data_IF_316644881125
#
_entry.id   IF_316644881125
#
_cell.length_a   1.000
_cell.length_b   1.000
_cell.length_c   1.000
_cell.angle_alpha   90.00
_cell.angle_beta   90.00
_cell.angle_gamma   90.00
#
_symmetry.space_group_name_H-M   'P 1'
#
loop_
_entity.id
_entity.type
_entity.pdbx_description
1 polymer ?
#
# COMPACT_ATOMS: atom_id res chain seq x y z
N UNK A 1 2.00 -27.45 2.13
CA UNK A 1 2.73 -27.35 1.05
C UNK A 1 4.46 -28.06 1.62
N UNK A 2 5.44 -27.34 2.76
CA UNK A 2 6.46 -27.93 2.83
C UNK A 2 6.20 -29.28 3.88
N UNK A 3 4.88 -29.43 4.50
CA UNK A 3 4.40 -30.44 5.33
C UNK A 3 3.93 -31.98 4.05
N UNK A 4 3.47 -32.19 2.90
CA UNK A 4 3.13 -32.10 1.94
C UNK A 4 4.05 -33.67 1.63
N UNK A 5 4.13 -34.51 1.59
CA UNK A 5 4.67 -35.60 1.73
C UNK A 5 5.30 -35.62 -0.21
N UNK A 6 4.12 -35.38 -0.91
CA UNK A 6 4.44 -35.73 -2.58
C UNK A 6 5.58 -34.55 -2.66
N UNK A 7 5.27 -33.23 -2.12
CA UNK A 7 6.35 -31.89 -2.29
C UNK A 7 7.80 -32.51 -1.71
N UNK A 8 7.64 -32.85 -0.52
CA UNK A 8 8.80 -33.15 0.39
C UNK A 8 10.05 -34.45 -0.77
N UNK A 9 9.02 -35.53 -1.32
CA UNK A 9 9.76 -36.49 -2.30
C UNK A 9 10.64 -35.95 -3.34
N UNK A 10 9.03 -35.13 -3.93
CA UNK A 10 10.20 -34.35 -4.94
C UNK A 10 11.36 -33.33 -5.00
N UNK A 11 11.35 -32.59 -3.88
CA UNK A 11 12.35 -31.61 -3.31
C UNK A 11 13.75 -32.65 -3.01
N UNK A 12 13.67 -33.94 -2.08
CA UNK A 12 14.89 -34.39 -2.23
C UNK A 12 15.56 -34.65 -3.09
N UNK A 13 14.64 -35.70 -4.89
CA UNK A 13 15.08 -36.03 -6.13
C UNK A 13 16.07 -34.78 -6.48
N UNK A 14 15.41 -33.43 -6.51
CA UNK A 14 15.91 -32.07 -7.09
C UNK A 14 17.31 -31.91 -6.00
N UNK A 15 17.09 -32.20 -4.87
CA UNK A 15 18.27 -31.94 -4.02
C UNK A 15 18.23 -32.92 -2.72
N UNK A 16 19.29 -33.92 -2.84
CA UNK A 16 19.33 -35.05 -2.08
C UNK A 16 19.61 -34.17 -0.33
N UNK A 17 20.56 -33.28 -0.24
CA UNK A 17 20.96 -32.85 0.83
C UNK A 17 19.65 -31.47 1.81
N UNK A 18 18.76 -31.61 0.81
CA UNK A 18 17.81 -30.48 1.32
C UNK A 18 16.62 -30.81 2.78
N UNK A 19 17.06 -30.29 3.94
CA UNK A 19 16.61 -30.67 4.71
C UNK A 19 15.30 -28.96 5.17
N UNK A 20 14.10 -29.79 4.76
CA UNK A 20 12.96 -28.99 4.93
C UNK A 20 12.85 -28.47 6.27
N UNK A 21 12.88 -26.89 7.10
CA UNK A 21 11.93 -26.28 7.89
C UNK A 21 10.75 -26.50 7.90
N UNK A 22 10.74 -26.82 9.33
CA UNK A 22 8.75 -26.76 9.73
C UNK A 22 7.84 -25.37 8.85
N UNK A 23 6.72 -25.96 8.59
CA UNK A 23 5.99 -24.74 8.28
C UNK A 23 5.15 -23.74 9.46
N UNK A 24 5.82 -24.45 10.73
CA UNK A 24 5.35 -23.69 11.77
C UNK A 24 6.84 -22.51 11.89
N UNK A 25 8.04 -22.67 12.30
CA UNK A 25 9.10 -22.51 11.63
C UNK A 25 9.42 -21.79 10.63
N UNK A 26 9.05 -21.99 9.39
CA UNK A 26 9.34 -20.90 8.35
C UNK A 26 8.30 -19.66 8.72
N UNK A 27 6.68 -19.79 9.50
CA UNK A 27 6.12 -18.93 9.98
C UNK A 27 6.06 -17.67 10.78
N UNK A 28 6.87 -18.58 11.83
CA UNK A 28 6.58 -17.67 13.05
C UNK A 28 8.24 -17.12 12.93
N UNK A 29 9.26 -17.68 12.74
CA UNK A 29 10.88 -16.98 12.52
C UNK A 29 11.09 -16.34 11.11
N UNK A 30 11.13 -17.02 10.21
CA UNK A 30 11.76 -16.79 8.54
C UNK A 30 10.80 -15.61 8.00
N UNK A 31 9.69 -15.86 7.96
CA UNK A 31 8.66 -14.80 7.65
C UNK A 31 8.31 -13.29 8.66
N UNK A 32 8.48 -13.55 9.85
CA UNK A 32 8.65 -12.60 10.75
C UNK A 32 10.10 -11.70 10.54
N UNK A 33 10.90 -12.86 10.91
CA UNK A 33 12.24 -11.83 10.58
C UNK A 33 12.08 -11.18 9.09
N UNK A 34 11.97 -11.80 8.35
CA UNK A 34 12.24 -10.88 6.86
C UNK A 34 11.19 -9.62 6.59
N UNK A 35 9.80 -10.02 7.10
CA UNK A 35 8.91 -8.55 7.41
C UNK A 35 9.77 -7.65 8.06
N UNK A 36 10.13 -7.51 9.45
CA UNK A 36 10.84 -7.10 9.85
C UNK A 36 12.12 -6.53 9.38
N UNK A 37 12.56 -7.35 8.48
CA UNK A 37 13.97 -6.61 8.19
C UNK A 37 13.14 -5.54 6.66
N UNK A 38 12.21 -5.99 6.06
CA UNK A 38 11.49 -5.44 4.75
C UNK A 38 11.34 -3.92 5.94
N UNK A 39 10.41 -4.02 6.49
CA UNK A 39 9.89 -2.84 7.16
C UNK A 39 10.59 -1.91 7.49
N UNK A 40 11.17 -2.73 8.20
CA UNK A 40 13.01 -1.74 8.56
C UNK A 40 13.51 -0.84 6.99
N UNK A 41 13.77 -1.66 6.16
CA UNK A 41 14.79 -1.10 4.70
C UNK A 41 13.49 0.18 4.42
N UNK A 42 12.27 -0.04 4.38
CA UNK A 42 11.35 1.06 3.85
C UNK A 42 11.10 2.38 4.51
N UNK A 43 11.10 1.72 5.50
CA UNK A 43 11.42 3.02 6.85
C UNK A 43 12.66 3.91 7.07
N UNK A 44 13.67 3.39 6.52
CA UNK A 44 14.84 3.97 6.20
C UNK A 44 14.91 4.50 4.66
N UNK A 45 14.35 4.46 3.91
CA UNK A 45 14.35 4.73 2.24
C UNK A 45 13.52 5.72 2.73
N UNK A 46 12.42 5.82 3.58
CA UNK A 46 10.98 6.53 3.08
C UNK A 46 11.24 7.55 4.44
N UNK A 47 12.48 7.88 4.78
CA UNK A 47 13.06 9.18 5.89
C UNK A 47 13.45 10.11 4.88
N UNK A 48 14.37 10.04 3.86
CA UNK A 48 14.61 10.82 2.67
C UNK A 48 13.86 11.18 1.70
N UNK A 49 12.32 10.44 1.54
CA UNK A 49 11.40 11.13 0.78
C UNK A 49 11.10 12.34 1.93
N UNK A 50 10.69 13.12 1.16
CA UNK A 50 10.03 14.62 1.32
C UNK A 50 8.54 14.26 1.30
N UNK A 51 7.99 14.22 -0.20
CA UNK A 51 6.62 13.74 -0.40
C UNK A 51 6.11 12.25 -1.24
N UNK A 52 5.16 12.18 -0.75
CA UNK A 52 4.36 10.28 -1.36
C UNK A 52 3.13 10.83 -1.90
N UNK A 53 3.11 9.58 -2.73
CA UNK A 53 0.94 9.71 -2.76
C UNK A 53 0.72 8.16 -2.43
N UNK A 54 -0.39 7.49 -1.70
CA UNK A 54 -0.69 6.65 -1.42
C UNK A 54 -1.70 6.28 -2.70
N UNK A 55 -1.79 4.70 -3.23
CA UNK A 55 -2.78 4.11 -3.45
C UNK A 55 -3.27 3.13 -2.42
N UNK A 56 -4.48 2.94 -2.54
CA UNK A 56 -5.70 2.37 -1.28
C UNK A 56 -6.58 1.63 -1.85
N UNK A 57 -5.91 0.44 -2.44
CA UNK A 57 -7.26 -0.45 -2.84
C UNK A 57 -7.69 -1.24 -1.67
N UNK A 58 -9.20 -1.52 -1.52
CA UNK A 58 -9.87 -2.27 -0.70
C UNK A 58 -10.94 -3.36 -1.46
N UNK A 59 -11.22 -4.23 -1.11
CA UNK A 59 -11.33 -5.59 -1.48
C UNK A 59 -12.38 -6.63 -0.50
N UNK A 60 -13.36 -7.27 -0.99
CA UNK A 60 -13.93 -8.33 -0.64
C UNK A 60 -13.24 -9.34 -1.33
N UNK A 61 -13.20 -10.87 -0.74
CA UNK A 61 -13.21 -11.98 -1.16
C UNK A 61 -14.65 -12.81 -1.11
N UNK A 62 -14.96 -13.89 -2.07
CA UNK A 62 -15.92 -14.22 -2.20
C UNK A 62 -16.86 -14.65 -0.48
N UNK A 63 -16.26 -14.91 0.36
CA UNK A 63 -16.90 -14.93 1.62
C UNK A 63 -17.10 -13.07 2.35
N UNK A 64 -16.95 -12.80 1.90
CA UNK A 64 -16.76 -10.90 2.09
C UNK A 64 -15.87 -10.91 3.52
N UNK A 65 -15.07 -11.26 3.51
CA UNK A 65 -13.62 -10.95 3.72
C UNK A 65 -12.86 -9.72 3.62
N UNK A 66 -12.86 -9.02 4.11
CA UNK A 66 -12.36 -7.70 4.00
C UNK A 66 -10.50 -7.42 3.89
N UNK A 67 -10.22 -7.08 2.91
CA UNK A 67 -9.02 -6.50 2.96
C UNK A 67 -8.43 -5.33 2.47
N UNK A 68 -7.65 -4.53 2.72
CA UNK A 68 -7.09 -3.71 2.38
C UNK A 68 -5.46 -3.58 1.97
N UNK A 69 -5.08 -3.15 1.16
CA UNK A 69 -3.70 -2.74 0.53
C UNK A 69 -3.24 -1.27 0.60
N UNK A 70 -2.54 -1.16 0.92
CA UNK A 70 -1.55 0.26 1.04
C UNK A 70 -0.04 0.23 0.17
N UNK A 71 -0.02 1.27 -0.59
CA UNK A 71 1.05 1.14 -1.43
C UNK A 71 1.62 2.64 -1.54
N UNK A 72 2.48 3.18 -1.05
CA UNK A 72 3.16 3.83 -1.32
C UNK A 72 4.01 4.32 -2.74
N UNK A 73 4.01 5.54 -3.29
CA UNK A 73 4.78 6.07 -4.36
C UNK A 73 5.67 7.38 -4.14
N UNK A 74 6.64 7.45 -4.50
CA UNK A 74 7.73 8.16 -4.42
C UNK A 74 8.80 8.35 -5.41
N UNK A 75 9.36 9.53 -5.69
CA UNK A 75 10.44 9.62 -6.71
C UNK A 75 11.95 9.40 -5.60
N UNK A 76 12.75 8.73 -5.91
CA UNK A 76 14.36 8.58 -4.96
C UNK A 76 15.00 9.44 -5.66
N UNK A 77 16.15 9.57 -4.76
CA UNK A 77 17.34 10.69 -5.13
C UNK A 77 17.87 10.66 -6.53
N UNK A 78 17.27 9.53 -7.38
CA UNK A 78 18.27 9.28 -8.21
C UNK A 78 16.70 9.38 -9.95
N UNK A 79 15.94 10.61 -9.00
CA UNK A 79 14.73 10.62 -9.91
C UNK A 79 14.21 9.30 -10.67
N UNK A 80 14.18 8.38 -10.18
CA UNK A 80 13.24 7.22 -10.47
C UNK A 80 11.83 7.10 -9.76
N UNK A 81 10.78 6.61 -10.35
CA UNK A 81 9.52 6.28 -9.84
C UNK A 81 9.82 5.15 -8.68
N UNK A 82 9.56 5.25 -7.53
CA UNK A 82 9.90 4.04 -7.09
C UNK A 82 8.30 3.88 -6.38
N UNK A 83 7.62 2.39 -6.16
CA UNK A 83 6.42 1.76 -5.29
C UNK A 83 6.66 0.84 -4.46
N UNK A 84 6.06 1.27 -3.04
CA UNK A 84 6.66 -0.08 -2.32
C UNK A 84 5.19 0.13 -1.24
N UNK A 85 4.71 -1.48 -1.06
CA UNK A 85 3.41 -2.28 -0.46
C UNK A 85 3.64 -1.57 1.14
N UNK A 86 3.29 -1.10 1.83
CA UNK A 86 3.33 -0.79 3.05
C UNK A 86 2.76 -1.40 3.93
N UNK A 87 1.60 -1.57 4.07
CA UNK A 87 0.96 -2.94 4.61
C UNK A 87 -0.09 -3.82 3.14
N UNK A 88 -0.48 -5.09 3.64
CA UNK A 88 -1.62 -5.81 3.20
C UNK A 88 -2.31 -6.65 4.37
N UNK A 89 -3.61 -5.70 5.03
CA UNK A 89 -4.45 -5.58 6.07
C UNK A 89 -5.88 -6.76 6.07
N UNK A 90 -5.78 -7.58 6.52
CA UNK A 90 -7.35 -8.22 6.62
C UNK A 90 -8.20 -7.23 7.52
N UNK A 91 -9.08 -6.47 7.21
CA UNK A 91 -9.95 -5.66 8.21
C UNK A 91 -11.05 -7.05 8.57
N UNK A 92 -10.65 -6.85 10.39
CA UNK A 92 -11.80 -7.87 11.11
C UNK A 92 -13.15 -7.28 11.40
N UNK A 93 -13.55 -5.69 11.21
CA UNK A 93 -14.32 -5.12 11.08
C UNK A 93 -15.13 -4.61 9.74
N UNK A 94 -16.67 -4.26 9.74
CA UNK A 94 -16.81 -4.02 8.76
C UNK A 94 -16.30 -3.01 7.95
N UNK A 95 -16.48 -2.49 6.53
CA UNK A 95 -16.11 -1.27 5.37
C UNK A 95 -16.51 -0.31 5.72
N UNK A 96 -16.61 -0.11 6.91
CA UNK A 96 -16.57 1.36 6.94
C UNK A 96 -15.48 2.61 6.52
N UNK A 97 -15.81 3.04 6.24
CA UNK A 97 -14.57 4.73 5.84
C UNK A 97 -14.11 4.72 7.10
N UNK A 98 -14.59 4.66 8.03
CA UNK A 98 -14.23 5.09 9.55
C UNK A 98 -12.60 4.15 9.85
N UNK A 99 -13.21 2.62 9.71
CA UNK A 99 -12.01 1.65 9.94
C UNK A 99 -10.99 1.52 8.98
N UNK A 100 -11.37 2.05 7.89
CA UNK A 100 -10.36 2.09 6.58
C UNK A 100 -8.96 3.04 6.76
N UNK A 101 -10.37 4.33 7.38
CA UNK A 101 -9.48 5.68 7.81
C UNK A 101 -7.96 5.46 8.88
N UNK A 102 -8.83 5.14 10.00
CA UNK A 102 -7.88 4.41 10.98
C UNK A 102 -6.68 3.49 11.06
N UNK A 103 -7.11 2.60 10.07
CA UNK A 103 -6.17 1.51 9.78
C UNK A 103 -5.20 2.03 8.67
N UNK A 104 -5.59 2.71 7.78
CA UNK A 104 -4.45 3.87 6.96
C UNK A 104 -3.41 4.79 7.95
N UNK A 105 -4.19 5.47 8.99
CA UNK A 105 -3.54 6.56 9.69
C UNK A 105 -2.41 5.42 10.92
N UNK A 106 -2.54 4.53 10.91
CA UNK A 106 -1.68 3.76 12.12
C UNK A 106 -0.84 3.20 11.17
N UNK A 107 -0.83 2.58 10.18
CA UNK A 107 0.02 2.33 8.82
C UNK A 107 1.17 3.46 8.61
N UNK A 108 0.58 4.60 8.36
CA UNK A 108 1.74 6.45 8.18
C UNK A 108 2.27 6.31 9.47
N UNK A 109 1.45 6.13 10.96
CA UNK A 109 1.76 6.70 11.87
C UNK A 109 3.41 5.54 11.98
N UNK A 110 3.26 4.11 11.46
CA UNK A 110 3.99 3.08 12.11
C UNK A 110 5.76 3.38 11.05
N UNK A 111 5.36 4.12 10.32
CA UNK A 111 6.31 4.71 9.79
C UNK A 111 6.94 6.01 9.91
N UNK A 112 6.17 7.19 10.43
CA UNK A 112 6.41 8.61 10.74
C UNK A 112 6.28 8.92 9.23
N UNK A 113 5.16 8.78 8.06
CA UNK A 113 5.35 9.11 6.63
C UNK A 113 3.61 10.48 6.93
N UNK A 114 3.27 10.53 7.71
CA UNK A 114 1.64 11.43 7.51
C UNK A 114 2.15 12.81 7.18
N UNK A 115 2.84 13.35 7.62
CA UNK A 115 2.87 14.47 7.28
C UNK A 115 3.45 14.48 5.64
N UNK A 116 3.75 13.71 5.37
CA UNK A 116 4.63 13.37 3.94
C UNK A 116 4.02 12.72 2.70
N UNK A 117 2.31 12.58 3.21
CA UNK A 117 1.51 12.18 2.27
C UNK A 117 0.59 13.39 1.26
N UNK A 118 1.15 13.58 0.01
CA UNK A 118 0.65 14.52 -0.50
C UNK A 118 -0.78 14.12 -1.20
N UNK A 119 -1.33 13.03 -1.70
CA UNK A 119 -2.04 12.79 -2.17
C UNK A 119 -2.35 11.36 -2.24
N UNK A 120 -3.88 10.90 -1.87
CA UNK A 120 -4.14 9.67 -1.32
C UNK A 120 -5.26 9.11 -2.67
N UNK A 121 -4.97 8.17 -3.42
CA UNK A 121 -5.39 7.43 -4.49
C UNK A 121 -6.13 6.52 -4.49
N UNK A 122 -7.69 6.26 -4.62
CA UNK A 122 -8.58 5.23 -4.39
C UNK A 122 -9.70 4.93 -5.34
N UNK A 123 -10.31 3.50 -5.70
CA UNK A 123 -11.55 3.52 -5.91
C UNK A 123 -12.25 4.67 -5.59
N UNK A 124 -13.64 4.25 -6.70
CA UNK A 124 -14.81 4.65 -6.20
C UNK A 124 -15.66 4.28 -5.12
N UNK A 125 -15.35 3.31 -4.53
CA UNK A 125 -16.06 2.77 -3.89
C UNK A 125 -16.41 3.65 -2.67
N UNK A 126 -18.29 3.71 -2.52
CA UNK A 126 -18.66 4.07 -1.26
C UNK A 126 -17.51 4.12 0.14
N UNK A 127 -17.41 3.25 0.53
CA UNK A 127 -16.59 3.16 1.61
C UNK A 127 -15.39 3.83 1.60
N UNK A 128 -14.49 4.18 0.28
CA UNK A 128 -13.13 4.42 0.31
C UNK A 128 -13.57 6.04 0.18
N UNK A 129 -14.53 6.44 -0.51
CA UNK A 129 -14.76 8.03 -0.73
C UNK A 129 -15.07 8.47 0.51
N UNK A 130 -15.91 7.63 1.68
CA UNK A 130 -15.88 8.13 2.90
C UNK A 130 -14.74 8.06 4.07
N UNK A 131 -13.59 7.16 4.00
CA UNK A 131 -12.61 6.77 5.03
C UNK A 131 -12.03 8.31 4.14
N UNK A 132 -11.70 8.77 2.84
CA UNK A 132 -10.98 9.78 2.56
C UNK A 132 -11.76 11.27 2.30
N UNK A 133 -12.95 11.29 2.45
CA UNK A 133 -13.71 12.86 2.76
C UNK A 133 -13.34 13.50 3.74
N UNK A 134 -13.04 12.76 4.79
CA UNK A 134 -13.11 14.09 6.29
C UNK A 134 -11.20 14.21 6.77
N UNK A 135 -10.44 14.01 5.93
CA UNK A 135 -9.00 14.12 5.91
C UNK A 135 -8.25 15.03 5.03
N UNK A 136 -9.53 15.27 4.11
CA UNK A 136 -8.72 16.29 3.23
C UNK A 136 -8.64 18.04 3.88
N UNK A 137 -8.13 18.79 4.04
CA UNK A 137 -8.26 19.92 4.59
C UNK A 137 -8.65 20.68 3.32
N UNK A 138 -10.16 21.22 3.07
CA UNK A 138 -10.80 21.78 1.83
C UNK A 138 -9.68 22.53 1.59
N UNK A 139 -9.40 22.37 -0.10
CA UNK A 139 -8.50 23.29 -0.89
C UNK A 139 -8.48 22.19 -2.42
N UNK A 140 -8.28 20.78 -2.27
CA UNK A 140 -8.24 20.52 -3.37
C UNK A 140 -9.46 19.55 -4.01
N UNK A 141 -10.03 20.09 -5.39
CA UNK A 141 -11.25 19.57 -5.60
C UNK A 141 -11.57 18.09 -5.72
N UNK A 142 -12.02 17.56 -5.69
CA UNK A 142 -12.79 16.34 -6.01
C UNK A 142 -12.09 15.91 -7.02
N UNK A 143 -11.34 15.39 -7.65
CA UNK A 143 -11.35 15.30 -8.85
C UNK A 143 -11.90 13.44 -9.26
N UNK A 144 -12.96 14.19 -9.66
CA UNK A 144 -13.79 13.37 -10.40
C UNK A 144 -13.64 12.73 -11.86
N UNK A 145 -13.27 11.65 -12.52
CA UNK A 145 -13.00 11.55 -13.91
C UNK A 145 -13.80 12.31 -14.79
N UNK A 146 -14.84 12.66 -14.26
CA UNK A 146 -15.11 13.96 -15.34
C UNK A 146 -14.76 15.34 -15.32
N UNK A 147 -13.96 15.12 -14.88
CA UNK A 147 -13.56 16.78 -14.61
C UNK A 147 -11.56 16.61 -15.24
N UNK A 148 -11.58 15.77 -15.33
CA UNK A 148 -10.06 15.74 -16.24
C UNK A 148 -9.65 17.03 -17.30
N UNK A 149 -10.69 16.83 -18.20
CA UNK A 149 -10.86 17.21 -19.75
C UNK A 149 -10.72 18.70 -19.30
N UNK A 150 -11.46 19.08 -18.38
CA UNK A 150 -11.61 20.59 -17.92
C UNK A 150 -10.13 21.64 -17.18
N UNK A 151 -9.33 20.73 -16.67
CA UNK A 151 -8.36 20.64 -15.90
C UNK A 151 -7.19 20.24 -17.21
N UNK A 152 -7.41 20.08 -17.60
CA UNK A 152 -6.45 19.56 -18.91
C UNK A 152 -6.29 21.53 -19.83
N UNK A 153 -7.43 21.75 -19.91
CA UNK A 153 -7.97 22.80 -21.12
C UNK A 153 -6.95 24.01 -20.14
N UNK A 154 -7.17 23.99 -18.98
CA UNK A 154 -6.98 25.29 -17.88
C UNK A 154 -5.12 25.24 -17.90
N UNK A 155 -4.90 23.71 -17.78
CA UNK A 155 -3.11 23.96 -17.79
C UNK A 155 -2.63 24.32 -18.89
N UNK A 156 -2.66 24.41 -20.42
CA UNK A 156 -2.61 25.01 -21.30
C UNK A 156 -2.78 26.76 -21.52
N UNK A 157 -4.22 26.76 -21.12
CA UNK A 157 -3.90 28.69 -20.74
C UNK A 157 -3.17 29.40 -20.12
N UNK A 158 -2.78 28.62 -18.63
CA UNK A 158 -2.05 29.06 -17.88
C UNK A 158 -0.49 28.66 -18.05
N UNK A 159 0.24 27.75 -18.76
CA UNK A 159 1.15 28.34 -19.85
C UNK A 159 1.85 28.94 -20.72
N UNK A 160 0.68 29.64 -21.47
CA UNK A 160 0.73 30.57 -22.20
C UNK A 160 0.64 32.34 -21.67
N UNK A 161 0.32 32.51 -20.20
CA UNK A 161 0.65 33.56 -19.91
C UNK A 161 1.39 34.02 -19.02
N UNK A 162 2.99 33.47 -19.70
CA UNK A 162 4.03 33.77 -19.05
C UNK A 162 5.24 34.04 -20.07
N UNK A 163 4.93 34.25 -21.09
CA UNK A 163 5.23 34.93 -22.17
C UNK A 163 4.92 36.00 -22.99
#
# INVERSE_FOLDING_TARGET
MVENNAFREFIKECNIKWNPISAKTLKQNSIAAFTEKVNKTIYEELKAVDHLTLTVDGWCDRRCRSFLGITCHYIDSKMVPQSCLLDFVRLKSPHTGENIHETTERILDRFNMKEKVYKIVTDNASSMIKAYKFGLSVDDEIIDDDNEAQLMANAHTTFNAFD
#
